data_IF_052546684239
#
_entry.id   IF_052546684239
#
_cell.length_a   1.000
_cell.length_b   1.000
_cell.length_c   1.000
_cell.angle_alpha   90.00
_cell.angle_beta   90.00
_cell.angle_gamma   90.00
#
_symmetry.space_group_name_H-M   'P 1'
#
loop_
_entity.id
_entity.type
_entity.pdbx_description
1 polymer ?
#
# COMPACT_ATOMS: atom_id res chain seq x y z
N UNK A 1 -49.06 33.46 -0.04
CA UNK A 1 -50.49 33.15 1.17
C UNK A 1 -49.26 32.89 2.04
N UNK A 2 -50.30 32.95 3.15
CA UNK A 2 -49.70 32.76 4.30
C UNK A 2 -48.93 31.82 4.75
N UNK A 3 -48.08 31.18 5.99
CA UNK A 3 -47.58 30.50 7.18
C UNK A 3 -48.95 28.95 7.65
N UNK A 4 -47.59 28.09 8.30
CA UNK A 4 -47.87 27.78 9.13
C UNK A 4 -46.49 27.50 9.88
N UNK A 5 -46.12 27.99 11.17
CA UNK A 5 -44.88 27.87 11.92
C UNK A 5 -45.62 26.88 12.66
N UNK A 6 -44.32 25.80 12.87
CA UNK A 6 -44.33 24.58 13.97
C UNK A 6 -43.09 24.92 15.17
N UNK A 7 -43.41 24.96 15.79
CA UNK A 7 -42.50 25.71 16.89
C UNK A 7 -41.50 24.30 17.73
N UNK A 8 -40.83 23.83 17.92
CA UNK A 8 -39.19 23.04 18.51
C UNK A 8 -38.34 23.59 18.11
N UNK A 9 -37.51 24.51 18.52
CA UNK A 9 -36.13 24.68 19.38
C UNK A 9 -34.82 23.73 18.09
N UNK A 10 -34.10 25.03 18.39
CA UNK A 10 -32.42 24.60 18.10
C UNK A 10 -31.74 23.60 18.89
N UNK A 11 -31.07 22.38 17.93
CA UNK A 11 -29.67 22.19 18.15
C UNK A 11 -29.39 21.41 16.91
N UNK A 12 -27.65 21.34 16.77
CA UNK A 12 -26.88 21.27 15.84
C UNK A 12 -26.93 20.07 15.49
N UNK A 13 -27.02 19.83 13.80
CA UNK A 13 -26.26 18.77 12.84
C UNK A 13 -24.72 18.83 13.09
N UNK A 14 -24.27 18.43 14.43
CA UNK A 14 -22.72 17.33 14.26
C UNK A 14 -22.94 16.35 14.91
N UNK A 15 -24.05 15.64 15.13
CA UNK A 15 -23.52 14.64 16.20
C UNK A 15 -24.19 13.07 15.38
N UNK A 16 -24.00 12.66 14.33
CA UNK A 16 -24.03 11.57 13.31
C UNK A 16 -22.90 10.99 12.80
N UNK A 17 -21.46 11.41 13.07
CA UNK A 17 -20.55 10.63 12.59
C UNK A 17 -19.55 9.74 13.36
N UNK A 18 -19.89 9.86 15.12
CA UNK A 18 -18.81 9.41 15.85
C UNK A 18 -19.07 7.66 16.11
N UNK A 19 -19.78 6.67 15.34
CA UNK A 19 -19.73 5.76 16.03
C UNK A 19 -19.81 4.75 14.95
N UNK A 20 -18.73 4.56 13.85
CA UNK A 20 -17.92 3.50 13.04
C UNK A 20 -16.63 3.56 13.08
N UNK A 21 -16.09 3.32 14.57
CA UNK A 21 -14.33 2.85 15.37
C UNK A 21 -14.24 1.86 15.53
N UNK A 22 -14.73 0.60 15.63
CA UNK A 22 -14.73 -0.72 16.33
C UNK A 22 -12.95 -0.65 16.84
N UNK A 23 -12.82 -0.52 17.53
CA UNK A 23 -11.86 -0.95 18.57
C UNK A 23 -10.77 -1.25 17.88
N UNK A 24 -9.64 -0.31 18.44
CA UNK A 24 -8.17 -0.48 18.85
C UNK A 24 -7.64 -0.05 19.72
N UNK A 25 -7.40 -0.20 21.13
CA UNK A 25 -6.42 0.19 22.36
C UNK A 25 -5.42 0.55 21.34
N UNK A 26 -4.97 1.90 21.74
CA UNK A 26 -3.61 2.20 22.33
C UNK A 26 -2.28 2.50 21.52
N UNK A 27 -2.12 1.94 20.43
CA UNK A 27 -1.33 2.11 19.84
C UNK A 27 -0.65 3.54 19.43
N UNK A 28 0.31 3.75 20.25
CA UNK A 28 0.69 5.54 20.28
C UNK A 28 1.94 5.34 18.92
N UNK A 29 1.63 6.68 18.27
CA UNK A 29 2.12 6.75 17.04
C UNK A 29 4.06 6.42 16.98
N UNK A 30 4.92 7.04 18.55
CA UNK A 30 5.75 6.51 18.71
C UNK A 30 6.35 5.15 18.85
N UNK A 31 5.47 4.46 19.49
CA UNK A 31 5.66 2.62 19.44
C UNK A 31 6.28 2.41 17.80
N UNK A 32 5.06 2.71 17.01
CA UNK A 32 5.30 2.40 15.65
C UNK A 32 6.27 2.81 15.22
N UNK A 33 6.76 3.93 14.95
CA UNK A 33 8.26 4.91 14.82
C UNK A 33 9.34 3.87 15.37
N UNK A 34 9.11 3.67 16.92
CA UNK A 34 10.49 2.62 17.09
C UNK A 34 10.06 1.76 17.06
N UNK A 35 9.52 0.96 16.77
CA UNK A 35 9.03 -0.51 15.65
C UNK A 35 9.42 -0.88 14.40
N UNK A 36 9.33 0.20 13.93
CA UNK A 36 10.28 0.23 12.20
C UNK A 36 11.55 0.80 12.16
N UNK A 37 12.14 1.64 13.26
CA UNK A 37 13.30 1.67 12.61
C UNK A 37 14.36 0.64 13.40
N UNK A 38 13.34 0.05 14.68
CA UNK A 38 14.31 -1.55 15.15
C UNK A 38 14.24 -2.82 14.14
N UNK A 39 13.27 -2.76 12.78
CA UNK A 39 13.47 -3.73 12.43
C UNK A 39 14.29 -2.94 10.63
N UNK A 40 14.69 -1.78 10.89
CA UNK A 40 15.80 -1.33 9.96
C UNK A 40 16.92 -1.46 10.34
N UNK A 41 17.17 -1.44 11.74
CA UNK A 41 18.96 -1.09 12.28
C UNK A 41 20.09 -2.51 11.53
N UNK A 42 19.27 -4.19 11.35
CA UNK A 42 20.22 -4.43 11.07
C UNK A 42 19.33 -5.45 9.35
N UNK A 43 18.50 -4.44 8.51
CA UNK A 43 18.13 -5.30 7.84
C UNK A 43 19.43 -4.63 6.22
N UNK A 44 19.54 -5.31 5.82
CA UNK A 44 19.89 -5.45 4.47
C UNK A 44 19.28 -5.79 3.37
N UNK A 45 19.50 -4.32 2.61
CA UNK A 45 18.14 -4.91 1.18
C UNK A 45 19.37 -5.17 -0.03
N UNK A 46 20.10 -5.38 0.15
CA UNK A 46 20.97 -6.35 -1.22
C UNK A 46 20.47 -7.38 -1.13
N UNK A 47 19.92 -8.15 -0.46
CA UNK A 47 19.71 -9.46 -0.50
C UNK A 47 18.36 -9.95 -0.31
N UNK A 48 18.01 -10.77 -0.97
CA UNK A 48 16.68 -10.89 -1.31
C UNK A 48 16.57 -12.05 0.24
N UNK A 49 15.26 -11.88 0.72
CA UNK A 49 14.82 -12.74 1.81
C UNK A 49 15.15 -14.27 1.36
N UNK A 50 15.83 -15.27 2.55
CA UNK A 50 16.21 -16.50 2.04
C UNK A 50 16.88 -16.97 1.29
N UNK A 51 18.40 -15.51 1.32
CA UNK A 51 19.56 -15.96 0.17
C UNK A 51 19.98 -17.00 0.72
N UNK A 52 20.24 -17.93 -0.39
CA UNK A 52 21.27 -19.21 -0.13
C UNK A 52 19.84 -20.22 0.46
N UNK A 53 18.66 -20.32 0.12
CA UNK A 53 18.00 -21.32 0.46
C UNK A 53 17.03 -21.20 -0.79
N UNK A 54 15.76 -21.84 -0.39
CA UNK A 54 14.45 -21.90 -1.23
C UNK A 54 14.44 -20.79 -1.79
N UNK A 55 13.98 -20.54 -2.71
CA UNK A 55 13.02 -19.82 -3.91
C UNK A 55 11.75 -18.95 -2.80
N UNK A 56 11.82 -17.79 -2.66
CA UNK A 56 11.22 -16.89 -2.65
C UNK A 56 9.83 -16.96 -3.64
N UNK A 57 8.40 -17.28 -2.98
CA UNK A 57 7.64 -16.85 -4.41
C UNK A 57 6.67 -15.48 -3.66
N UNK A 58 7.25 -15.06 -5.42
CA UNK A 58 6.43 -13.52 -5.63
C UNK A 58 4.78 -13.86 -6.03
N UNK A 59 4.04 -13.21 -5.65
CA UNK A 59 2.54 -13.37 -6.63
C UNK A 59 2.57 -12.17 -7.02
N UNK A 60 2.44 -11.82 -8.11
CA UNK A 60 1.71 -10.76 -8.93
C UNK A 60 0.25 -10.61 -9.25
N UNK A 61 0.26 -9.84 -9.36
CA UNK A 61 -1.87 -9.33 -10.20
C UNK A 61 -1.43 -8.17 -10.96
N UNK A 62 -2.00 -8.42 -11.69
CA UNK A 62 -2.62 -7.18 -12.69
C UNK A 62 -3.55 -6.97 -12.82
N UNK A 63 -4.18 -5.80 -12.71
CA UNK A 63 -5.75 -5.05 -12.97
C UNK A 63 -5.33 -4.18 -14.30
N UNK A 64 -6.02 -4.64 -15.35
CA UNK A 64 -5.67 -3.46 -16.32
C UNK A 64 -7.23 -2.58 -16.25
N UNK A 65 -6.66 -1.17 -15.97
CA UNK A 65 -7.64 0.00 -15.78
C UNK A 65 -8.05 0.69 -16.98
N UNK A 66 -7.39 0.61 -18.27
CA UNK A 66 -7.68 1.16 -19.41
C UNK A 66 -7.00 0.72 -20.79
N UNK A 67 -7.50 0.49 -21.33
CA UNK A 67 -6.79 0.24 -22.79
C UNK A 67 -6.42 1.33 -23.56
N UNK A 68 -5.17 2.05 -23.87
CA UNK A 68 -5.06 2.90 -24.78
C UNK A 68 -5.05 2.88 -26.18
N UNK A 69 -4.73 3.62 -26.96
CA UNK A 69 -4.93 3.66 -28.55
C UNK A 69 -3.55 2.25 -28.67
N UNK A 70 -4.48 1.87 -29.44
CA UNK A 70 -3.20 0.74 -30.27
C UNK A 70 -2.84 1.50 -32.01
N UNK A 71 -1.45 1.47 -32.09
CA UNK A 71 -0.56 1.99 -33.28
C UNK A 71 -0.64 1.11 -34.01
N UNK A 72 -0.94 0.92 -35.87
CA UNK A 72 0.02 -0.31 -36.42
C UNK A 72 1.04 -0.37 -36.90
N UNK A 73 1.17 1.48 -36.69
CA UNK A 73 2.58 1.64 -37.78
C UNK A 73 3.68 1.08 -36.80
N UNK A 74 3.69 1.19 -35.37
CA UNK A 74 4.44 0.92 -34.87
C UNK A 74 4.28 -0.35 -33.88
N UNK A 75 3.33 -1.00 -34.80
CA UNK A 75 2.97 -2.90 -33.86
C UNK A 75 3.16 -1.82 -32.25
N UNK A 76 2.14 -1.12 -31.68
CA UNK A 76 2.30 -0.68 -30.36
C UNK A 76 1.04 -0.80 -29.58
N UNK A 77 0.40 -1.32 -28.38
CA UNK A 77 -0.56 -0.51 -27.57
C UNK A 77 -0.24 0.00 -26.33
N UNK A 78 -0.86 0.87 -26.35
CA UNK A 78 -0.38 1.80 -24.56
C UNK A 78 -1.73 1.17 -24.16
N UNK A 79 -1.53 0.94 -21.97
CA UNK A 79 -1.92 0.40 -21.52
C UNK A 79 -1.91 1.10 -19.75
N UNK A 80 -2.82 1.29 -19.23
CA UNK A 80 -3.20 1.58 -17.69
C UNK A 80 -3.20 1.14 -17.02
N UNK A 81 -2.57 0.19 -16.04
CA UNK A 81 -2.59 -0.72 -15.35
C UNK A 81 -2.25 -1.01 -13.67
N UNK A 82 -3.17 -1.35 -12.67
CA UNK A 82 -2.11 -1.50 -11.76
C UNK A 82 -1.63 -2.84 -11.36
N UNK A 83 -0.01 -2.76 -10.93
CA UNK A 83 0.44 -3.82 -10.48
C UNK A 83 0.96 -3.98 -9.13
N UNK A 84 0.55 -5.33 -9.07
CA UNK A 84 0.61 -5.64 -7.29
C UNK A 84 1.62 -6.93 -7.53
N UNK A 85 1.73 -6.77 -6.17
CA UNK A 85 2.81 -7.56 -5.54
C UNK A 85 2.94 -8.18 -4.28
N UNK A 86 3.18 -8.89 -3.92
CA UNK A 86 2.53 -9.78 -2.47
C UNK A 86 4.17 -10.76 -2.59
N UNK A 87 4.97 -10.68 -1.64
CA UNK A 87 6.08 -11.46 -0.82
C UNK A 87 5.70 -12.30 0.31
N UNK A 88 6.76 -12.36 1.15
CA UNK A 88 7.18 -12.96 1.95
C UNK A 88 8.34 -12.63 2.55
N UNK A 89 8.61 -11.73 3.54
CA UNK A 89 10.40 -11.31 4.52
C UNK A 89 9.77 -11.81 6.07
N UNK A 90 10.91 -12.72 6.13
CA UNK A 90 10.10 -13.06 7.69
C UNK A 90 10.99 -12.40 8.67
N UNK A 91 12.26 -11.12 7.96
CA UNK A 91 13.08 -10.26 8.80
C UNK A 91 11.95 -9.25 9.31
N UNK A 92 11.25 -8.78 8.68
CA UNK A 92 10.04 -7.85 8.98
C UNK A 92 9.04 -8.16 9.81
N UNK A 93 8.94 -9.40 10.12
CA UNK A 93 8.10 -9.74 11.37
C UNK A 93 7.85 -8.87 12.53
N UNK A 94 6.81 -8.79 12.89
CA UNK A 94 6.94 -8.04 14.16
C UNK A 94 5.77 -8.21 14.96
N UNK A 95 5.80 -7.98 15.95
CA UNK A 95 4.65 -8.45 16.94
C UNK A 95 4.53 -7.08 18.01
N UNK A 96 2.91 -6.90 17.64
CA UNK A 96 2.86 -5.52 18.25
C UNK A 96 1.54 -5.89 19.02
N UNK A 97 0.93 -5.92 19.93
CA UNK A 97 -0.50 -6.16 20.36
C UNK A 97 -1.62 -5.15 19.76
N UNK A 98 -2.94 -6.07 19.46
CA UNK A 98 -3.95 -5.24 18.64
C UNK A 98 -3.59 -4.87 17.35
N UNK A 99 -2.42 -5.02 16.49
CA UNK A 99 -2.40 -4.81 15.23
C UNK A 99 -1.36 -5.69 14.63
N UNK A 100 -2.45 -5.81 13.52
CA UNK A 100 -2.04 -7.17 12.19
C UNK A 100 -1.48 -6.68 11.07
N UNK A 101 -1.22 -5.65 10.69
CA UNK A 101 -1.21 -4.89 9.35
C UNK A 101 -0.87 -3.42 9.66
N UNK A 102 0.21 -2.78 8.95
CA UNK A 102 0.80 -1.85 9.13
C UNK A 102 0.75 -1.33 7.59
N UNK A 103 -0.20 0.21 7.47
CA UNK A 103 0.43 0.80 6.13
C UNK A 103 1.30 1.68 6.28
N UNK A 104 2.60 1.69 5.11
CA UNK A 104 3.22 2.38 5.37
C UNK A 104 3.76 3.40 4.23
N UNK A 105 4.60 4.19 3.86
CA UNK A 105 4.98 5.45 3.14
C UNK A 105 5.81 4.81 2.17
N UNK A 106 6.15 5.01 1.13
CA UNK A 106 6.74 4.95 0.34
C UNK A 106 8.46 4.97 0.22
N UNK A 107 8.05 5.90 1.66
CA UNK A 107 9.70 6.25 1.78
C UNK A 107 10.47 4.57 2.59
N UNK A 108 9.61 4.24 3.14
CA UNK A 108 9.87 2.76 3.78
C UNK A 108 10.16 1.97 2.87
N UNK A 109 9.29 1.98 1.49
CA UNK A 109 9.67 0.39 0.64
C UNK A 109 10.90 1.08 0.16
N UNK A 110 11.76 2.21 -0.29
CA UNK A 110 13.25 2.53 -0.44
C UNK A 110 14.00 1.38 0.08
N UNK A 111 14.02 1.41 1.35
CA UNK A 111 14.69 1.32 2.45
C UNK A 111 14.31 -0.77 2.23
N UNK A 112 14.22 -1.17 1.81
CA UNK A 112 13.62 -2.62 2.15
C UNK A 112 14.21 -3.50 0.38
N UNK A 113 14.11 -4.56 0.63
CA UNK A 113 13.80 -5.38 -0.67
C UNK A 113 13.03 -5.71 -1.32
N UNK A 114 12.97 -5.24 -2.76
CA UNK A 114 12.18 -5.54 -3.18
C UNK A 114 12.56 -6.38 -4.76
N UNK A 115 11.49 -7.34 -5.11
CA UNK A 115 11.54 -7.99 -6.27
C UNK A 115 11.86 -6.79 -7.46
N UNK A 116 12.77 -7.27 -8.44
CA UNK A 116 13.34 -6.32 -9.43
C UNK A 116 12.52 -6.77 -10.88
N UNK A 117 10.86 -6.46 -10.73
CA UNK A 117 10.54 -7.11 -12.03
C UNK A 117 9.82 -6.06 -13.08
N UNK A 118 10.48 -6.40 -14.34
CA UNK A 118 10.02 -5.72 -15.40
C UNK A 118 9.70 -6.44 -16.40
N UNK A 119 8.83 -5.41 -17.42
CA UNK A 119 7.77 -6.24 -18.46
C UNK A 119 8.97 -6.27 -19.90
N UNK A 120 9.05 -7.50 -20.02
CA UNK A 120 9.84 -7.91 -21.26
C UNK A 120 9.75 -7.10 -22.72
N UNK A 121 8.45 -6.96 -22.99
CA UNK A 121 7.70 -6.44 -24.33
C UNK A 121 7.68 -4.82 -24.10
N UNK A 122 7.87 -4.20 -22.49
CA UNK A 122 7.62 -2.95 -22.32
C UNK A 122 8.63 -1.57 -23.63
N UNK A 123 8.10 -1.46 -24.69
CA UNK A 123 8.79 -0.46 -25.27
C UNK A 123 8.80 1.11 -24.48
N UNK A 124 8.15 1.77 -24.02
CA UNK A 124 8.17 2.20 -23.32
C UNK A 124 7.01 2.30 -21.70
N UNK A 125 7.74 2.30 -20.51
CA UNK A 125 6.48 2.47 -18.78
C UNK A 125 7.10 3.37 -18.45
N UNK A 126 5.56 3.88 -17.95
CA UNK A 126 5.91 5.14 -17.44
C UNK A 126 5.14 4.87 -15.50
N UNK A 127 5.98 5.19 -14.42
CA UNK A 127 5.14 5.20 -13.20
C UNK A 127 4.57 6.40 -12.78
N UNK A 128 3.49 6.29 -12.56
CA UNK A 128 2.82 7.65 -12.20
C UNK A 128 3.43 8.00 -11.04
N UNK A 129 3.91 9.90 -10.95
CA UNK A 129 4.92 10.23 -9.84
C UNK A 129 4.38 11.64 -9.64
N UNK A 130 3.45 11.66 -10.02
CA UNK A 130 2.58 12.81 -9.94
C UNK A 130 1.43 13.05 -8.76
N UNK A 131 1.44 13.36 -7.58
CA UNK A 131 2.10 14.51 -7.29
C UNK A 131 2.57 13.76 -6.30
N UNK A 132 2.46 12.82 -5.76
CA UNK A 132 3.39 11.83 -5.38
C UNK A 132 3.36 10.26 -5.72
N UNK A 133 4.37 9.68 -5.44
CA UNK A 133 4.62 8.00 -6.67
C UNK A 133 3.07 7.26 -5.75
N UNK A 134 2.14 6.85 -6.36
CA UNK A 134 1.16 6.24 -6.18
C UNK A 134 1.59 4.92 -5.68
N UNK A 135 2.00 4.51 -4.58
CA UNK A 135 2.52 3.31 -3.77
C UNK A 135 1.44 2.90 -2.87
N UNK A 136 1.02 1.87 -2.78
CA UNK A 136 0.78 1.32 -1.95
C UNK A 136 0.99 0.07 -0.75
N UNK A 137 1.79 0.21 0.19
CA UNK A 137 2.71 -0.35 0.91
C UNK A 137 1.79 -0.80 2.33
N UNK A 138 1.65 -2.36 2.17
CA UNK A 138 0.96 -2.78 3.40
C UNK A 138 2.10 -3.73 4.24
N UNK A 139 2.02 -3.85 5.38
CA UNK A 139 2.87 -4.96 5.89
C UNK A 139 2.37 -5.70 7.11
N UNK A 140 1.92 -6.64 7.35
CA UNK A 140 0.90 -7.83 7.83
C UNK A 140 2.62 -8.37 9.26
N UNK A 141 2.07 -8.45 10.59
CA UNK A 141 2.74 -9.18 11.46
C UNK A 141 3.43 -10.02 11.08
N UNK A 142 3.04 -11.04 10.17
CA UNK A 142 3.62 -12.13 9.69
C UNK A 142 4.93 -11.91 8.74
N UNK A 143 5.00 -10.64 8.24
CA UNK A 143 6.12 -10.72 7.41
C UNK A 143 5.84 -10.40 5.53
N UNK A 144 4.48 -10.39 5.91
CA UNK A 144 3.85 -10.75 4.40
C UNK A 144 3.33 -9.19 3.76
N UNK A 145 4.30 -8.83 2.56
CA UNK A 145 4.42 -7.69 2.19
C UNK A 145 3.32 -7.74 1.16
N UNK A 146 2.52 -6.23 0.86
CA UNK A 146 1.66 -6.21 -0.20
C UNK A 146 2.08 -4.60 -0.81
N UNK A 147 2.49 -4.47 -1.82
CA UNK A 147 3.10 -3.16 -2.64
C UNK A 147 2.00 -3.41 -4.23
N UNK A 148 1.32 -2.23 -4.01
CA UNK A 148 0.47 -2.05 -5.01
C UNK A 148 0.94 -0.78 -6.07
N UNK A 149 1.02 -0.55 -7.19
CA UNK A 149 1.82 0.34 -8.08
C UNK A 149 0.66 0.41 -9.53
N UNK A 150 0.83 1.94 -9.86
CA UNK A 150 0.11 2.30 -10.74
C UNK A 150 0.91 2.56 -12.27
#
# INVERSE_FOLDING_TARGET
MVAVNDSRTCTTITDKLSNCASGVSGVTKKQVTQLLDNLLINYNKGFRPGHGGKPLYIRAHILIRSMGPVTEIDMSYSMQLYYRQVWYDKRLAFNLENITELQLNNKFLHNIWKPDTYFLNGKKSYQHDITVPNIFLRMRKDGRLYVSRR
#
